data_IF_539098952910
#
_entry.id   IF_539098952910
#
_cell.length_a   1.000
_cell.length_b   1.000
_cell.length_c   1.000
_cell.angle_alpha   90.00
_cell.angle_beta   90.00
_cell.angle_gamma   90.00
#
_symmetry.space_group_name_H-M   'P 1'
#
loop_
_entity.id
_entity.type
_entity.pdbx_description
1 polymer ?
#
# COMPACT_ATOMS: atom_id res chain seq x y z
N UNK A 1 49.79 26.87 13.93
CA UNK A 1 48.28 26.47 13.92
C UNK A 1 47.69 26.17 12.68
N UNK A 2 47.92 25.23 11.99
CA UNK A 2 46.69 24.53 11.02
C UNK A 2 45.37 23.85 11.20
N UNK A 3 44.73 24.99 10.70
CA UNK A 3 42.98 24.65 11.00
C UNK A 3 42.90 23.54 9.90
N UNK A 4 42.72 22.22 10.23
CA UNK A 4 41.78 20.84 10.07
C UNK A 4 40.64 21.06 9.11
N UNK A 5 40.54 21.11 7.59
CA UNK A 5 39.27 21.31 6.72
C UNK A 5 38.91 20.09 6.55
N UNK A 6 38.12 19.64 7.80
CA UNK A 6 37.05 18.67 7.69
C UNK A 6 36.55 18.36 6.23
N UNK A 7 36.69 16.89 5.35
CA UNK A 7 36.34 17.17 3.95
C UNK A 7 34.56 16.77 4.42
N UNK A 8 33.93 17.97 3.78
CA UNK A 8 32.63 18.08 3.63
C UNK A 8 31.96 16.80 3.10
N UNK A 9 32.89 16.17 2.13
CA UNK A 9 32.12 14.45 1.11
C UNK A 9 32.17 13.21 2.28
N UNK A 10 32.36 13.46 3.49
CA UNK A 10 32.38 12.25 4.35
C UNK A 10 30.56 12.14 4.69
N UNK A 11 30.02 13.12 4.72
CA UNK A 11 28.43 13.45 5.57
C UNK A 11 27.86 13.26 4.38
N UNK A 12 27.91 13.19 3.07
CA UNK A 12 26.75 12.96 1.87
C UNK A 12 26.99 12.02 1.45
N UNK A 13 27.76 10.51 2.00
CA UNK A 13 28.19 9.14 1.85
C UNK A 13 27.05 8.90 2.97
N UNK A 14 27.31 9.16 4.12
CA UNK A 14 26.67 8.54 5.08
C UNK A 14 25.02 8.79 4.97
N UNK A 15 24.23 9.89 4.76
CA UNK A 15 22.79 9.94 4.28
C UNK A 15 22.41 9.63 2.93
N UNK A 16 23.16 9.03 2.08
CA UNK A 16 22.72 8.39 0.57
C UNK A 16 22.41 6.70 1.05
N UNK A 17 23.65 6.28 1.96
CA UNK A 17 23.34 4.75 2.62
C UNK A 17 21.89 4.74 3.50
N UNK A 18 21.68 5.80 4.07
CA UNK A 18 20.43 5.74 5.38
C UNK A 18 19.41 5.82 4.68
N UNK A 19 19.29 6.34 3.52
CA UNK A 19 17.80 6.65 2.68
C UNK A 19 18.07 5.32 1.41
N UNK A 20 18.70 4.94 1.47
CA UNK A 20 18.67 3.58 0.46
C UNK A 20 18.60 2.35 1.23
N UNK A 21 18.86 2.11 2.63
CA UNK A 21 18.48 0.95 3.43
C UNK A 21 16.95 1.38 4.47
N UNK A 22 16.08 2.30 4.45
CA UNK A 22 15.16 2.87 4.84
C UNK A 22 14.07 2.17 3.33
N UNK A 23 14.17 2.36 2.04
CA UNK A 23 13.01 1.94 1.57
C UNK A 23 13.06 0.68 1.62
N UNK A 24 14.53 -0.13 1.19
CA UNK A 24 13.97 -1.74 1.27
C UNK A 24 13.53 -2.18 2.27
N UNK A 25 14.18 -2.03 3.82
CA UNK A 25 13.13 -2.20 5.06
C UNK A 25 12.03 -2.56 4.78
N UNK A 26 11.70 -0.98 4.62
CA UNK A 26 10.04 -0.91 4.32
C UNK A 26 9.14 -1.23 3.01
N UNK A 27 10.41 -1.91 2.29
CA UNK A 27 9.44 -2.74 1.18
C UNK A 27 9.32 -4.06 1.54
N UNK A 28 10.11 -4.72 2.30
CA UNK A 28 10.20 -6.48 2.92
C UNK A 28 9.09 -6.19 4.20
N UNK A 29 9.54 -5.63 4.73
CA UNK A 29 8.21 -5.36 5.86
C UNK A 29 6.63 -5.01 5.90
N UNK A 30 6.51 -4.76 4.18
CA UNK A 30 5.13 -4.23 3.70
C UNK A 30 4.72 -5.86 2.74
N UNK A 31 6.09 -6.57 2.40
CA UNK A 31 5.47 -8.05 1.57
C UNK A 31 5.62 -8.48 3.22
N UNK A 32 6.09 -8.88 4.64
CA UNK A 32 6.22 -9.82 4.98
C UNK A 32 4.68 -9.16 5.55
N UNK A 33 3.81 -8.30 5.89
CA UNK A 33 2.54 -8.51 6.14
C UNK A 33 1.33 -9.00 5.27
N UNK A 34 1.40 -8.93 3.81
CA UNK A 34 1.07 -9.31 3.02
C UNK A 34 1.21 -11.17 3.03
N UNK A 35 2.11 -11.36 3.73
CA UNK A 35 2.80 -13.23 4.01
C UNK A 35 2.61 -13.86 2.39
N UNK A 36 2.94 -15.34 2.58
CA UNK A 36 3.49 -16.13 1.39
C UNK A 36 2.43 -16.28 -0.01
N UNK A 37 0.89 -15.59 0.70
CA UNK A 37 -0.35 -15.99 -0.51
C UNK A 37 -0.71 -14.87 -1.47
N UNK A 38 0.19 -13.95 -1.37
CA UNK A 38 -0.24 -13.07 -2.17
C UNK A 38 1.26 -12.62 -2.69
N UNK A 39 1.13 -12.65 -4.28
CA UNK A 39 2.17 -12.85 -5.24
C UNK A 39 2.45 -11.13 -4.99
N UNK A 40 4.03 -11.12 -4.45
CA UNK A 40 4.53 -9.90 -4.62
C UNK A 40 5.99 -10.09 -4.82
N UNK A 41 7.00 -8.88 -5.31
CA UNK A 41 8.03 -8.39 -5.97
C UNK A 41 8.64 -7.22 -5.01
N UNK A 42 9.99 -7.44 -4.49
CA UNK A 42 10.63 -6.01 -4.00
C UNK A 42 11.34 -6.17 -5.07
N UNK A 43 11.36 -4.44 -5.81
CA UNK A 43 11.98 -4.02 -6.77
C UNK A 43 13.39 -2.86 -6.51
N UNK A 44 13.86 -2.62 -6.94
CA UNK A 44 15.13 -1.80 -7.07
C UNK A 44 14.40 -1.00 -8.05
N UNK A 45 14.34 0.21 -7.81
CA UNK A 45 14.27 1.22 -8.77
C UNK A 45 14.70 2.34 -9.16
N UNK A 46 15.33 2.52 -10.34
CA UNK A 46 16.37 4.45 -10.43
C UNK A 46 15.04 4.79 -10.99
N UNK A 47 15.76 6.65 -10.79
CA UNK A 47 14.66 7.44 -11.51
C UNK A 47 15.87 8.29 -12.14
N UNK A 48 15.92 8.34 -13.19
CA UNK A 48 16.91 9.28 -14.02
C UNK A 48 16.53 10.88 -13.77
N UNK A 49 15.12 11.18 -13.45
CA UNK A 49 14.89 12.62 -13.26
C UNK A 49 14.85 12.78 -11.98
N UNK A 50 15.69 12.51 -10.93
CA UNK A 50 15.74 12.75 -9.67
C UNK A 50 16.59 14.01 -9.27
N UNK A 51 15.57 15.39 -8.91
CA UNK A 51 15.91 16.43 -8.97
C UNK A 51 14.76 17.60 -7.93
N UNK A 52 14.80 18.51 -8.44
CA UNK A 52 13.53 19.69 -8.12
C UNK A 52 12.40 19.30 -9.02
N UNK A 53 11.32 18.68 -7.99
CA UNK A 53 10.17 18.39 -8.62
C UNK A 53 9.68 16.84 -8.76
N UNK A 54 10.84 15.74 -8.45
CA UNK A 54 10.32 14.58 -8.14
C UNK A 54 10.32 13.85 -7.13
N UNK A 55 9.42 13.46 -6.71
CA UNK A 55 8.81 12.47 -5.29
C UNK A 55 9.98 11.75 -5.22
N UNK A 56 10.84 10.64 -5.87
CA UNK A 56 11.79 10.25 -5.51
C UNK A 56 13.09 10.30 -5.89
N UNK A 57 13.37 9.60 -4.80
CA UNK A 57 15.40 9.38 -5.20
C UNK A 57 15.99 9.03 -6.20
N UNK A 58 17.23 9.42 -6.32
CA UNK A 58 17.82 8.89 -7.84
C UNK A 58 17.72 7.04 -7.21
N UNK A 59 17.64 6.71 -6.56
CA UNK A 59 17.63 4.70 -6.17
C UNK A 59 16.51 4.84 -5.07
N UNK A 60 15.89 3.79 -5.12
CA UNK A 60 14.83 3.58 -3.69
C UNK A 60 14.57 2.38 -3.81
N UNK A 61 13.72 1.15 -3.14
CA UNK A 61 13.38 0.46 -3.32
C UNK A 61 11.45 0.13 -2.98
N UNK A 62 10.73 -0.87 -4.30
CA UNK A 62 9.13 -0.50 -3.69
C UNK A 62 8.89 -2.48 -3.88
N UNK A 63 7.74 -2.05 -3.12
CA UNK A 63 6.82 -2.86 -3.33
C UNK A 63 5.61 -3.19 -4.22
N UNK A 64 5.85 -4.24 -5.52
CA UNK A 64 4.84 -4.58 -6.42
C UNK A 64 4.06 -6.09 -6.45
N UNK A 65 2.68 -5.80 -5.60
CA UNK A 65 1.65 -7.04 -4.95
C UNK A 65 0.56 -6.92 -6.29
N UNK A 66 0.29 -8.06 -6.80
CA UNK A 66 -0.97 -8.60 -7.60
C UNK A 66 -2.48 -8.59 -6.50
N UNK A 67 -3.04 -8.07 -6.54
CA UNK A 67 -4.62 -8.25 -5.58
C UNK A 67 -5.44 -7.72 -6.89
N UNK A 68 -6.62 -8.53 -6.27
CA UNK A 68 -8.11 -8.02 -7.20
C UNK A 68 -7.57 -7.83 -8.90
N UNK A 69 -6.41 -8.88 -9.18
CA UNK A 69 -6.49 -8.75 -10.50
C UNK A 69 -5.98 -7.13 -10.95
N UNK A 70 -5.06 -6.45 -9.99
CA UNK A 70 -4.69 -5.20 -10.18
C UNK A 70 -2.95 -5.17 -9.71
N UNK A 71 -1.85 -4.61 -10.47
CA UNK A 71 -0.71 -4.54 -9.82
C UNK A 71 -1.06 -2.79 -8.88
N UNK A 72 -0.59 -3.29 -7.68
CA UNK A 72 0.16 -2.08 -6.76
C UNK A 72 1.20 -1.88 -6.48
N UNK A 73 1.92 -0.69 -6.86
CA UNK A 73 2.97 -0.14 -6.49
C UNK A 73 3.17 0.42 -4.84
N UNK A 74 4.12 -0.22 -3.80
CA UNK A 74 3.48 0.95 -2.84
C UNK A 74 5.33 1.40 -2.68
N UNK A 75 5.30 2.11 -1.85
CA UNK A 75 6.64 2.94 -1.47
C UNK A 75 6.55 3.60 -0.34
N UNK A 76 7.88 3.81 0.70
CA UNK A 76 7.46 4.72 1.83
C UNK A 76 7.67 6.06 1.45
N UNK A 77 7.21 6.19 0.28
CA UNK A 77 7.39 8.20 0.02
C UNK A 77 6.15 8.42 -0.43
N UNK A 78 4.86 7.33 -0.74
CA UNK A 78 3.95 8.07 -0.62
C UNK A 78 2.79 6.61 -0.82
N UNK A 79 3.18 5.34 -0.64
CA UNK A 79 2.07 4.90 -0.31
C UNK A 79 2.24 4.08 -1.34
N UNK A 80 0.91 3.18 -0.97
CA UNK A 80 0.51 2.24 -1.67
C UNK A 80 -0.50 2.85 -3.47
N UNK A 81 0.01 3.12 -4.57
CA UNK A 81 -1.00 3.22 -5.80
C UNK A 81 -1.29 2.07 -6.74
N UNK A 82 -2.05 2.13 -7.34
CA UNK A 82 -2.56 1.10 -8.73
C UNK A 82 -1.79 1.82 -9.44
N UNK A 83 -0.90 0.62 -10.54
CA UNK A 83 -0.12 0.84 -11.17
C UNK A 83 -0.46 0.38 -13.01
N UNK A 84 -1.59 -0.64 -12.76
CA UNK A 84 -2.14 -1.31 -13.76
C UNK A 84 -3.46 -0.08 -14.44
N UNK A 85 -3.14 -0.22 -15.92
CA UNK A 85 -3.64 0.81 -16.68
C UNK A 85 -5.65 0.09 -17.06
N UNK A 86 -5.38 -0.91 -16.92
CA UNK A 86 -6.37 -1.93 -17.26
C UNK A 86 -6.84 -3.38 -17.01
N UNK A 87 -7.99 -3.33 -16.37
CA UNK A 87 -8.06 -4.45 -16.17
C UNK A 87 -8.02 -5.75 -17.37
N UNK A 88 -7.90 -7.29 -16.59
CA UNK A 88 -8.04 -8.16 -17.23
C UNK A 88 -6.30 -8.40 -18.02
N UNK A 89 -5.29 -7.23 -17.39
CA UNK A 89 -4.31 -7.50 -17.74
C UNK A 89 -2.69 -7.87 -17.04
N UNK A 90 -2.84 -8.45 -16.33
CA UNK A 90 -2.71 -8.53 -15.15
C UNK A 90 -1.16 -9.40 -15.56
N UNK A 91 -1.37 -10.64 -16.12
CA UNK A 91 0.23 -11.80 -16.71
C UNK A 91 0.91 -10.44 -17.25
N UNK A 92 0.57 -9.51 -18.23
CA UNK A 92 1.46 -8.53 -19.01
C UNK A 92 1.92 -7.91 -18.42
N UNK A 93 1.34 -6.73 -17.00
CA UNK A 93 1.77 -6.08 -16.90
C UNK A 93 2.85 -6.85 -15.71
N UNK A 94 2.63 -7.94 -14.85
CA UNK A 94 3.80 -8.50 -14.40
C UNK A 94 5.17 -9.44 -15.07
N UNK A 95 4.62 -9.01 -16.37
CA UNK A 95 6.00 -9.88 -17.10
C UNK A 95 6.70 -8.51 -17.64
N UNK A 96 5.78 -7.46 -17.51
CA UNK A 96 6.53 -6.04 -17.96
C UNK A 96 6.26 -4.67 -16.99
N UNK A 97 7.03 -4.22 -16.19
CA UNK A 97 6.41 -3.15 -14.87
C UNK A 97 7.26 -1.58 -15.30
N UNK A 98 8.28 -1.80 -16.72
CA UNK A 98 8.82 -0.58 -16.98
C UNK A 98 7.55 0.62 -17.69
N UNK A 99 6.54 0.22 -18.64
CA UNK A 99 5.59 1.23 -18.88
C UNK A 99 4.89 1.71 -17.84
N UNK A 100 4.59 0.19 -17.13
CA UNK A 100 3.68 1.22 -15.76
C UNK A 100 4.74 1.85 -14.85
N UNK A 101 5.66 1.88 -14.45
CA UNK A 101 6.62 2.70 -13.63
C UNK A 101 6.57 4.19 -14.11
N UNK A 102 6.91 4.17 -15.02
CA UNK A 102 6.83 5.42 -16.38
C UNK A 102 5.85 5.93 -16.30
N UNK A 103 4.51 5.36 -16.06
CA UNK A 103 3.44 5.96 -15.72
C UNK A 103 3.20 6.21 -14.69
N UNK A 104 3.68 6.08 -13.19
CA UNK A 104 3.53 6.91 -12.19
C UNK A 104 4.85 8.20 -12.22
N UNK A 105 6.03 7.94 -12.82
CA UNK A 105 6.88 8.67 -12.63
C UNK A 105 7.80 8.98 -13.82
N UNK A 106 7.79 9.80 -14.43
CA UNK A 106 8.43 9.45 -15.81
C UNK A 106 9.84 9.32 -15.74
N UNK A 107 10.69 9.58 -14.96
CA UNK A 107 11.85 8.90 -14.82
C UNK A 107 12.34 7.73 -14.23
N UNK A 108 11.04 7.07 -14.09
CA UNK A 108 11.17 5.52 -13.40
C UNK A 108 11.74 4.71 -14.50
N UNK A 109 12.59 4.85 -14.95
CA UNK A 109 12.99 3.49 -16.63
C UNK A 109 13.87 2.66 -16.49
N UNK A 110 14.04 2.36 -15.15
CA UNK A 110 15.05 1.29 -14.88
C UNK A 110 14.38 0.43 -13.68
N UNK A 111 14.68 -1.18 -13.31
CA UNK A 111 14.44 -1.85 -12.73
C UNK A 111 15.12 -3.19 -12.15
N UNK A 112 15.04 -3.68 -10.90
CA UNK A 112 15.66 -4.74 -10.83
C UNK A 112 14.99 -5.60 -9.49
N UNK A 113 14.26 -7.02 -9.94
CA UNK A 113 13.76 -7.75 -8.29
C UNK A 113 15.36 -7.84 -7.56
N UNK A 114 14.80 -7.66 -6.42
CA UNK A 114 15.74 -7.70 -5.20
C UNK A 114 15.58 -9.47 -4.63
N UNK A 115 16.06 -10.28 -5.69
CA UNK A 115 16.13 -11.62 -4.78
C UNK A 115 16.58 -12.14 -3.65
N UNK A 116 17.63 -11.39 -2.76
CA UNK A 116 18.10 -11.54 -1.46
C UNK A 116 17.31 -12.37 -1.06
N UNK A 117 17.55 -13.14 0.32
CA UNK A 117 16.78 -13.67 1.33
C UNK A 117 16.48 -12.53 1.87
N UNK A 118 15.52 -11.97 2.85
CA UNK A 118 14.54 -11.23 3.88
C UNK A 118 16.23 -10.58 4.75
N UNK A 119 16.77 -9.28 4.45
CA UNK A 119 18.02 -9.86 5.27
C UNK A 119 17.34 -8.96 7.01
N UNK A 120 15.87 -8.44 6.87
CA UNK A 120 15.19 -7.86 7.95
C UNK A 120 14.87 -8.68 8.64
N UNK A 121 14.82 -8.79 9.92
CA UNK A 121 14.09 -9.23 11.26
C UNK A 121 12.33 -8.31 11.08
N UNK A 122 11.68 -8.99 10.97
CA UNK A 122 9.96 -7.98 10.89
C UNK A 122 9.63 -7.53 12.02
N UNK A 123 10.34 -6.15 12.17
CA UNK A 123 10.50 -5.06 13.05
C UNK A 123 9.01 -5.04 13.33
N UNK A 124 9.19 -4.86 14.87
CA UNK A 124 7.16 -4.47 15.86
C UNK A 124 6.67 -3.44 15.18
N UNK A 125 6.79 -2.46 14.32
CA UNK A 125 6.31 -1.41 13.92
C UNK A 125 5.99 -1.75 12.25
N UNK A 126 4.82 -1.01 11.93
CA UNK A 126 4.46 -1.04 10.66
C UNK A 126 5.36 -0.37 9.60
N UNK A 127 5.93 -0.38 8.34
CA UNK A 127 6.63 0.78 7.65
C UNK A 127 5.66 1.88 7.36
N UNK A 128 6.09 3.15 6.94
CA UNK A 128 5.24 3.99 6.48
C UNK A 128 4.27 3.81 5.45
N UNK A 129 3.32 4.46 5.77
CA UNK A 129 2.38 4.36 4.67
C UNK A 129 1.93 2.90 4.40
N UNK A 130 1.71 2.06 5.13
CA UNK A 130 1.32 0.65 4.71
C UNK A 130 -0.02 0.44 5.02
N UNK A 131 -0.78 1.28 4.66
CA UNK A 131 -2.30 1.23 5.55
C UNK A 131 -2.85 0.28 4.34
N UNK A 132 -2.81 0.10 3.11
CA UNK A 132 -3.10 -0.96 1.97
C UNK A 132 -2.73 -2.25 2.59
N UNK A 133 -0.78 -2.62 2.38
CA UNK A 133 -0.86 -4.11 2.57
C UNK A 133 -1.54 -4.13 4.41
N UNK A 134 -1.42 -3.42 5.10
CA UNK A 134 -2.32 -3.87 6.27
C UNK A 134 -3.67 -4.10 6.35
N UNK A 135 -4.72 -3.44 5.52
CA UNK A 135 -5.55 -3.82 4.94
C UNK A 135 -6.22 -4.76 4.38
N UNK A 136 -5.45 -5.35 3.81
CA UNK A 136 -5.61 -7.06 2.81
C UNK A 136 -4.73 -7.97 4.14
N UNK A 137 -3.59 -7.36 4.61
CA UNK A 137 -3.05 -8.80 5.49
C UNK A 137 -4.40 -9.09 6.72
N UNK A 138 -5.47 -8.00 7.08
CA UNK A 138 -6.23 -8.36 7.61
C UNK A 138 -7.41 -8.92 7.03
N UNK A 139 -7.58 -8.70 6.12
CA UNK A 139 -8.66 -9.47 5.48
C UNK A 139 -8.55 -11.15 4.94
N UNK A 140 -6.97 -10.69 4.62
CA UNK A 140 -6.89 -12.60 5.07
C UNK A 140 -6.97 -12.75 6.05
N UNK A 141 -6.47 -12.84 7.02
CA UNK A 141 -6.63 -13.07 8.25
C UNK A 141 -8.11 -13.49 8.59
N UNK A 142 -9.35 -12.46 8.19
CA UNK A 142 -10.54 -12.60 8.52
C UNK A 142 -11.51 -13.57 7.76
N UNK A 143 -10.45 -13.92 6.64
CA UNK A 143 -10.73 -15.33 5.90
C UNK A 143 -10.46 -16.54 6.24
N UNK A 144 -9.67 -16.60 6.75
CA UNK A 144 -9.36 -18.01 7.97
C UNK A 144 -10.31 -17.99 9.05
N UNK A 145 -10.84 -17.29 9.96
CA UNK A 145 -11.03 -17.67 10.60
C UNK A 145 -12.70 -18.16 10.43
N UNK A 146 -13.18 -19.05 11.48
CA UNK A 146 -14.81 -19.99 11.42
C UNK A 146 -15.49 -19.53 10.60
N UNK A 147 -15.76 -18.48 11.10
CA UNK A 147 -17.00 -17.40 10.54
C UNK A 147 -16.34 -16.48 9.70
N UNK A 148 -15.76 -16.52 8.39
CA UNK A 148 -15.54 -15.37 7.60
C UNK A 148 -16.11 -14.56 6.79
N UNK A 149 -16.09 -13.09 6.59
CA UNK A 149 -17.17 -12.17 6.54
C UNK A 149 -18.03 -12.56 5.01
N UNK A 150 -19.40 -12.03 5.26
CA UNK A 150 -19.94 -12.39 3.74
C UNK A 150 -19.59 -11.49 2.71
N UNK A 151 -19.17 -10.19 2.81
CA UNK A 151 -18.47 -9.20 1.85
C UNK A 151 -17.43 -8.42 2.60
N UNK A 152 -16.53 -7.77 1.82
CA UNK A 152 -15.49 -6.93 2.20
C UNK A 152 -15.15 -6.13 0.82
N UNK A 153 -15.03 -5.05 1.20
CA UNK A 153 -13.96 -4.09 0.31
C UNK A 153 -13.11 -2.89 0.88
N UNK A 154 -11.97 -2.80 -0.47
CA UNK A 154 -11.46 -1.90 0.68
C UNK A 154 -11.83 -0.36 -0.06
N UNK A 155 -12.10 0.78 1.16
CA UNK A 155 -12.15 2.17 0.79
C UNK A 155 -10.96 2.94 0.72
N UNK A 156 -10.96 3.38 -0.54
CA UNK A 156 -9.99 4.12 -0.73
C UNK A 156 -10.18 5.59 -0.31
N UNK A 157 -9.37 6.27 0.33
CA UNK A 157 -10.04 7.71 1.11
C UNK A 157 -8.75 9.03 0.42
N UNK A 158 -9.20 9.70 0.07
CA UNK A 158 -8.50 11.44 -0.70
C UNK A 158 -8.93 12.15 0.42
N UNK A 159 -8.09 12.95 1.49
CA UNK A 159 -8.32 14.23 2.10
C UNK A 159 -7.86 15.46 1.21
N UNK A 160 -8.60 16.52 1.73
CA UNK A 160 -8.32 17.86 0.98
C UNK A 160 -6.94 18.07 1.32
N UNK A 161 -6.04 18.30 0.38
CA UNK A 161 -4.52 19.19 0.37
C UNK A 161 -3.53 17.69 0.44
N UNK A 162 -4.28 16.69 0.76
CA UNK A 162 -3.39 15.88 0.67
C UNK A 162 -2.96 14.95 -0.85
N UNK A 163 -1.69 14.70 -1.06
CA UNK A 163 -1.56 13.91 -1.90
C UNK A 163 -1.48 12.03 -1.78
N UNK A 164 -1.35 11.90 -0.80
CA UNK A 164 -1.04 10.87 0.06
C UNK A 164 -2.60 10.55 0.38
N UNK A 165 -3.30 9.00 -0.19
CA UNK A 165 -4.74 8.60 0.36
C UNK A 165 -4.16 7.77 1.65
N UNK A 166 -6.03 7.44 2.40
CA UNK A 166 -5.76 6.42 3.34
C UNK A 166 -6.92 5.21 2.75
N UNK A 167 -6.07 4.44 3.48
CA UNK A 167 -6.90 2.92 2.90
C UNK A 167 -7.51 1.99 4.26
N UNK A 168 -9.12 2.00 4.43
CA UNK A 168 -9.24 1.25 5.12
C UNK A 168 -10.05 -0.13 4.62
N UNK A 169 -10.09 -1.55 5.59
CA UNK A 169 -11.29 -2.47 5.05
C UNK A 169 -12.63 -2.44 5.52
N UNK A 170 -13.56 -2.59 4.72
CA UNK A 170 -14.92 -2.40 5.09
C UNK A 170 -15.37 -3.87 4.97
N UNK A 171 -16.11 -4.09 6.17
CA UNK A 171 -16.64 -5.91 5.98
C UNK A 171 -18.07 -5.80 6.77
N UNK A 172 -18.25 -7.00 6.29
CA UNK A 172 -19.87 -7.10 6.49
C UNK A 172 -19.42 -8.66 7.67
N UNK A 173 -20.33 -8.72 8.72
CA UNK A 173 -20.32 -10.10 9.42
C UNK A 173 -21.70 -10.64 10.33
N UNK A 174 -21.98 -10.98 9.85
CA UNK A 174 -23.82 -11.73 10.79
C UNK A 174 -24.63 -10.97 10.82
N UNK A 175 -24.46 -10.11 10.18
CA UNK A 175 -26.15 -8.99 9.51
C UNK A 175 -25.08 -7.42 9.56
N UNK A 176 -24.24 -7.27 10.49
CA UNK A 176 -23.41 -6.08 10.99
C UNK A 176 -22.35 -5.94 9.91
N UNK A 177 -21.71 -4.27 9.78
CA UNK A 177 -21.04 -3.72 9.32
C UNK A 177 -19.92 -3.18 10.31
N UNK A 178 -18.88 -3.62 9.39
CA UNK A 178 -17.21 -2.98 10.41
C UNK A 178 -16.01 -2.46 9.39
N UNK A 179 -15.56 -1.61 10.12
CA UNK A 179 -14.25 -1.13 9.41
C UNK A 179 -13.21 -1.05 10.08
N UNK A 180 -12.04 -1.83 9.75
CA UNK A 180 -10.57 -2.04 10.16
C UNK A 180 -10.06 -0.97 9.73
N UNK A 181 -9.67 -0.22 10.86
CA UNK A 181 -8.17 1.45 10.13
C UNK A 181 -7.30 0.90 10.50
N UNK A 182 -5.65 1.00 9.76
CA UNK A 182 -4.89 0.40 9.80
C UNK A 182 -4.35 1.62 10.78
N UNK A 183 -4.86 2.99 10.43
CA UNK A 183 -4.19 4.11 11.91
C UNK A 183 -4.12 3.25 13.49
N UNK A 184 -5.01 2.33 13.45
CA UNK A 184 -5.59 2.12 15.00
C UNK A 184 -5.88 0.49 14.70
N UNK A 185 -5.40 -0.05 14.61
CA UNK A 185 -5.00 -1.75 13.79
C UNK A 185 -5.76 -2.51 15.70
N UNK A 186 -6.14 -1.77 16.53
CA UNK A 186 -6.57 -2.34 17.75
C UNK A 186 -7.69 -2.51 18.15
N UNK A 187 -8.45 -1.44 17.00
CA UNK A 187 -10.03 -0.95 17.17
C UNK A 187 -10.48 -1.39 15.86
N UNK A 188 -11.56 -2.07 15.93
CA UNK A 188 -12.41 -2.50 14.82
C UNK A 188 -13.53 -1.67 15.15
N UNK A 189 -14.18 -1.03 14.01
CA UNK A 189 -15.70 0.07 14.48
C UNK A 189 -16.69 -0.77 13.72
N UNK A 190 -17.57 -0.98 14.38
CA UNK A 190 -18.94 -1.11 13.53
C UNK A 190 -19.61 -0.02 13.43
N UNK A 191 -19.97 -0.06 11.78
CA UNK A 191 -20.60 1.50 11.40
C UNK A 191 -22.07 1.02 11.31
N UNK A 192 -22.91 2.39 11.60
CA UNK A 192 -24.52 2.13 11.61
C UNK A 192 -24.74 1.13 10.08
N UNK A 193 -25.90 0.50 10.07
CA UNK A 193 -26.41 0.03 8.78
C UNK A 193 -26.86 0.80 7.88
N UNK A 194 -27.50 2.24 9.04
CA UNK A 194 -28.33 3.06 8.03
C UNK A 194 -27.69 3.93 7.54
N UNK A 195 -26.04 3.71 7.67
CA UNK A 195 -24.84 4.72 6.70
C UNK A 195 -25.28 4.19 5.15
N UNK A 196 -25.08 5.09 4.04
CA UNK A 196 -25.19 4.72 2.88
C UNK A 196 -23.60 3.70 2.59
N UNK A 197 -23.97 3.80 0.91
CA UNK A 197 -23.30 2.62 0.24
C UNK A 197 -22.59 3.70 -0.34
N UNK A 198 -22.72 4.61 -0.70
CA UNK A 198 -21.63 5.60 -1.05
C UNK A 198 -20.28 6.46 -0.47
N UNK A 199 -19.20 6.02 -1.22
CA UNK A 199 -17.89 5.61 -0.67
C UNK A 199 -17.70 7.19 -0.03
N UNK A 200 -18.11 8.22 -0.50
CA UNK A 200 -17.24 9.77 -0.08
C UNK A 200 -18.29 9.70 1.36
N UNK A 201 -19.32 9.66 1.29
CA UNK A 201 -20.26 9.86 2.75
C UNK A 201 -19.60 8.98 3.72
N UNK A 202 -19.44 7.38 3.29
CA UNK A 202 -18.65 6.37 4.13
C UNK A 202 -17.58 7.27 4.88
N UNK A 203 -16.74 7.36 3.96
CA UNK A 203 -15.24 8.18 4.40
C UNK A 203 -15.72 9.28 4.77
N UNK A 204 -16.52 10.71 4.95
CA UNK A 204 -16.25 11.58 5.61
C UNK A 204 -17.39 11.38 7.33
N UNK A 205 -18.07 10.07 7.60
CA UNK A 205 -18.29 9.72 8.72
C UNK A 205 -16.79 8.67 9.48
N UNK A 206 -16.12 8.22 8.96
CA UNK A 206 -15.05 7.89 9.27
C UNK A 206 -13.74 8.81 10.03
N UNK A 207 -13.51 9.59 8.83
CA UNK A 207 -12.58 10.48 9.11
C UNK A 207 -13.99 11.75 9.39
N UNK A 208 -14.10 11.54 10.99
CA UNK A 208 -14.35 13.08 11.68
C UNK A 208 -13.30 13.49 11.44
N UNK A 209 -13.46 15.49 11.25
CA UNK A 209 -12.16 16.40 10.99
C UNK A 209 -11.34 16.48 12.24
N UNK A 210 -10.22 15.34 12.92
CA UNK A 210 -8.94 15.73 13.97
C UNK A 210 -8.45 16.58 13.56
N UNK A 211 -8.04 16.79 12.09
CA UNK A 211 -7.19 18.06 11.47
C UNK A 211 -7.98 18.85 10.70
N UNK A 212 -9.19 19.07 10.83
CA UNK A 212 -9.80 20.22 9.65
C UNK A 212 -10.49 19.79 8.75
N UNK A 213 -9.25 18.35 8.00
CA UNK A 213 -9.58 17.96 6.58
C UNK A 213 -10.69 17.17 6.40
N UNK A 214 -11.54 17.23 5.27
CA UNK A 214 -12.34 16.55 4.76
C UNK A 214 -11.65 15.81 3.94
N UNK A 215 -12.67 14.39 3.49
CA UNK A 215 -12.57 13.44 2.77
C UNK A 215 -13.26 14.49 1.08
N UNK A 216 -12.34 14.23 0.37
CA UNK A 216 -12.58 15.09 -1.29
C UNK A 216 -13.31 14.18 -2.53
N UNK A 217 -12.04 12.79 -2.14
CA UNK A 217 -12.84 11.60 -3.10
C UNK A 217 -12.73 10.53 -2.40
N UNK A 218 -13.54 9.79 -2.26
CA UNK A 218 -13.49 7.90 -1.76
C UNK A 218 -13.76 7.21 -3.26
N UNK A 219 -13.13 6.04 -2.89
CA UNK A 219 -13.21 4.81 -3.89
C UNK A 219 -13.66 3.51 -3.33
N UNK A 220 -14.38 2.84 -3.70
CA UNK A 220 -14.76 1.09 -3.25
C UNK A 220 -13.61 0.28 -4.28
N UNK A 221 -13.05 -0.75 -3.77
CA UNK A 221 -12.79 -1.76 -4.33
C UNK A 221 -13.00 -3.15 -3.90
N UNK A 222 -14.33 -3.96 -4.16
CA UNK A 222 -15.35 -4.62 -3.28
C UNK A 222 -13.48 -5.90 -3.89
N UNK A 223 -14.06 -6.43 -2.57
CA UNK A 223 -13.05 -7.73 -2.69
C UNK A 223 -13.60 -9.04 -2.65
N UNK A 224 -12.95 -9.99 -3.79
CA UNK A 224 -13.65 -11.56 -3.63
C UNK A 224 -13.67 -12.08 -2.48
N UNK A 225 -14.41 -12.71 -2.13
CA UNK A 225 -15.01 -13.82 -1.27
C UNK A 225 -14.46 -15.16 -1.47
N UNK A 226 -14.29 -15.92 -0.52
CA UNK A 226 -13.46 -17.00 -1.10
C UNK A 226 -15.09 -17.86 -1.47
N UNK A 227 -14.68 -18.25 -2.72
CA UNK A 227 -15.89 -18.27 -3.64
C UNK A 227 -16.82 -19.53 -2.85
N UNK A 228 -18.33 -18.85 -2.59
CA UNK A 228 -19.14 -19.47 -1.49
C UNK A 228 -19.23 -20.35 -3.50
N UNK A 229 -19.07 -21.72 -3.69
CA UNK A 229 -19.14 -22.40 -5.07
C UNK A 229 -20.82 -22.48 -4.92
N UNK A 230 -21.54 -21.98 -5.51
CA UNK A 230 -22.84 -22.19 -5.80
C UNK A 230 -23.81 -23.51 -6.33
N UNK A 231 -22.54 -24.72 -5.77
CA UNK A 231 -23.14 -25.93 -6.15
C UNK A 231 -23.67 -26.85 -4.49
N UNK A 232 -24.40 -26.10 -4.55
CA UNK A 232 -25.67 -26.64 -2.99
C UNK A 232 -26.37 -26.99 -3.38
N UNK A 233 -27.41 -27.08 -4.88
CA UNK A 233 -28.62 -27.78 -5.04
C UNK A 233 -28.59 -29.07 -5.21
N UNK A 234 -29.10 -29.91 -4.15
CA UNK A 234 -29.24 -30.95 -3.66
C UNK A 234 -30.12 -31.37 -3.04
#
# INVERSE_FOLDING_TARGET
MKRMRLPVFLLGLLLAVSLRAGSLESAYQARAMLGADVWSRVVRIENEASGRGSRYPAEFHGLVVAFEGILWLYTEYDGTQSISRYAGRLEQDQADLGPLLQAVEPGLTRFEDVTAPTPFAILGRPPPYACFPAAVARWQQLQREAKPPARARLLAIYPEGHRQGHMVLEYWREGRRYVFDPARPTVERELSLRLTEDPLKVARALFAPRDGKRPVRAMHLDLEGPGIDGSGQG
#
